data_IF_869869181327
#
_entry.id   IF_869869181327
#
_cell.length_a   1.000
_cell.length_b   1.000
_cell.length_c   1.000
_cell.angle_alpha   90.00
_cell.angle_beta   90.00
_cell.angle_gamma   90.00
#
_symmetry.space_group_name_H-M   'P 1'
#
loop_
_entity.id
_entity.type
_entity.pdbx_description
1 polymer ?
#
# COMPACT_ATOMS: atom_id res chain seq x y z
N UNK A 1 -5.19 69.42 -14.39
CA UNK A 1 -5.14 69.27 -16.07
C UNK A 1 -6.47 69.58 -17.04
N UNK A 2 -7.93 69.53 -16.50
CA UNK A 2 -8.93 69.91 -17.43
C UNK A 2 -9.20 71.52 -17.43
N UNK A 3 -8.20 72.25 -16.19
CA UNK A 3 -8.81 73.63 -16.31
C UNK A 3 -7.63 73.99 -17.24
N UNK A 4 -6.82 73.57 -17.18
CA UNK A 4 -5.19 73.89 -18.10
C UNK A 4 -5.59 73.61 -19.56
N UNK A 5 -6.66 72.36 -20.49
CA UNK A 5 -7.33 72.68 -21.68
C UNK A 5 -8.35 73.15 -21.63
N UNK A 6 -8.94 73.78 -20.86
CA UNK A 6 -9.90 74.96 -21.02
C UNK A 6 -9.37 76.08 -21.32
N UNK A 7 -8.12 76.54 -20.46
CA UNK A 7 -7.61 77.68 -20.40
C UNK A 7 -7.22 77.78 -22.29
N UNK A 8 -6.45 76.49 -22.80
CA UNK A 8 -5.30 76.27 -23.64
C UNK A 8 -6.43 76.47 -24.83
N UNK A 9 -7.57 75.87 -24.91
CA UNK A 9 -8.56 76.22 -26.08
C UNK A 9 -8.73 77.82 -26.70
N UNK A 10 -8.86 78.41 -24.75
CA UNK A 10 -9.14 80.15 -25.17
C UNK A 10 -8.19 81.11 -25.54
N UNK A 11 -7.32 80.52 -24.92
CA UNK A 11 -5.88 81.17 -25.63
C UNK A 11 -5.68 80.84 -26.93
N UNK A 12 -6.04 79.25 -27.45
CA UNK A 12 -6.25 79.47 -29.12
C UNK A 12 -7.25 79.90 -30.25
N UNK A 13 -8.14 79.92 -29.29
CA UNK A 13 -9.04 80.61 -30.33
C UNK A 13 -8.70 82.32 -30.21
N UNK A 14 -8.38 82.83 -29.26
CA UNK A 14 -7.61 84.19 -29.15
C UNK A 14 -6.35 84.85 -30.17
N UNK A 15 -5.63 83.40 -29.92
CA UNK A 15 -4.95 83.54 -30.97
C UNK A 15 -4.96 83.85 -32.63
N UNK A 16 -6.34 83.27 -32.37
CA UNK A 16 -7.08 83.08 -34.16
C UNK A 16 -7.78 84.24 -34.63
N UNK A 17 -8.29 84.97 -33.54
CA UNK A 17 -9.15 86.35 -33.55
C UNK A 17 -8.59 87.38 -33.60
N UNK A 18 -7.57 87.59 -32.81
CA UNK A 18 -6.76 89.16 -32.26
C UNK A 18 -5.28 88.75 -33.08
N UNK A 19 -5.41 89.93 -33.26
CA UNK A 19 -3.99 90.88 -34.27
C UNK A 19 -2.83 90.72 -33.57
N UNK A 20 -3.00 91.41 -32.71
CA UNK A 20 -2.35 91.77 -31.50
C UNK A 20 -2.48 91.08 -30.47
N UNK A 21 -2.17 89.38 -30.42
CA UNK A 21 -2.14 88.32 -29.18
C UNK A 21 -0.51 88.40 -29.30
N UNK A 22 -0.26 88.10 -27.92
CA UNK A 22 0.87 88.21 -27.46
C UNK A 22 1.01 86.35 -26.73
N UNK A 23 1.79 85.80 -27.95
CA UNK A 23 2.62 84.24 -27.85
C UNK A 23 2.94 83.82 -26.24
N UNK A 24 3.68 84.70 -25.76
CA UNK A 24 4.23 84.42 -24.14
C UNK A 24 3.24 83.64 -23.50
N UNK A 25 1.69 83.91 -23.71
CA UNK A 25 0.59 83.59 -23.01
C UNK A 25 0.46 81.85 -23.01
N UNK A 26 0.91 81.55 -24.23
CA UNK A 26 0.89 80.00 -24.46
C UNK A 26 2.01 79.33 -23.86
N UNK A 27 3.22 79.97 -24.05
CA UNK A 27 4.40 79.11 -23.13
C UNK A 27 4.20 79.50 -21.50
N UNK A 28 3.68 80.03 -21.20
CA UNK A 28 3.72 80.18 -19.78
C UNK A 28 2.75 79.41 -19.63
N UNK A 29 1.77 79.11 -20.03
CA UNK A 29 0.81 77.95 -20.13
C UNK A 29 1.12 76.79 -20.26
N UNK A 30 2.06 76.34 -20.87
CA UNK A 30 2.84 74.85 -21.31
C UNK A 30 3.68 74.89 -20.36
N UNK A 31 4.41 75.85 -19.48
CA UNK A 31 5.30 75.29 -18.76
C UNK A 31 4.26 74.79 -17.52
N UNK A 32 3.18 75.46 -17.13
CA UNK A 32 1.79 74.93 -16.79
C UNK A 32 1.41 73.42 -16.79
N UNK A 33 1.02 72.93 -18.25
CA UNK A 33 0.97 71.71 -18.62
C UNK A 33 2.01 70.64 -17.98
N UNK A 34 3.71 71.11 -18.36
CA UNK A 34 5.01 70.43 -18.20
C UNK A 34 5.29 69.95 -16.53
N UNK A 35 4.56 71.00 -15.93
CA UNK A 35 4.58 70.64 -14.09
C UNK A 35 3.53 69.66 -13.79
N UNK A 36 2.01 70.46 -14.03
CA UNK A 36 1.18 69.25 -14.10
C UNK A 36 1.39 67.50 -14.07
N UNK A 37 2.05 67.54 -15.67
CA UNK A 37 1.82 65.99 -16.31
C UNK A 37 3.17 65.75 -15.59
N UNK A 38 4.03 65.96 -15.23
CA UNK A 38 4.99 65.54 -14.44
C UNK A 38 4.42 65.21 -13.23
N UNK A 39 3.73 66.10 -12.44
CA UNK A 39 3.46 65.31 -10.87
C UNK A 39 2.31 64.40 -11.12
N UNK A 40 1.80 64.81 -11.88
CA UNK A 40 0.93 63.71 -12.18
C UNK A 40 1.51 62.31 -12.33
N UNK A 41 2.29 62.20 -13.28
CA UNK A 41 3.25 61.00 -13.85
C UNK A 41 3.90 60.69 -12.52
N UNK A 42 4.86 61.50 -11.61
CA UNK A 42 5.32 61.48 -10.31
C UNK A 42 4.45 60.56 -9.73
N UNK A 43 3.44 60.88 -9.30
CA UNK A 43 2.09 60.68 -8.33
C UNK A 43 1.54 59.05 -8.75
N UNK A 44 1.44 59.10 -10.24
CA UNK A 44 1.14 57.33 -10.29
C UNK A 44 2.06 56.49 -10.52
N UNK A 45 3.33 56.98 -10.46
CA UNK A 45 5.08 56.09 -10.82
C UNK A 45 4.22 55.52 -9.14
N UNK A 46 4.46 56.65 -8.18
CA UNK A 46 4.88 56.33 -6.97
C UNK A 46 3.16 55.16 -6.19
N UNK A 47 2.30 55.56 -6.70
CA UNK A 47 1.21 54.48 -6.91
C UNK A 47 1.61 52.80 -7.02
N UNK A 48 1.64 53.01 -8.22
CA UNK A 48 1.99 51.68 -9.00
C UNK A 48 3.70 51.29 -7.92
N UNK A 49 4.45 51.64 -7.40
CA UNK A 49 5.47 51.35 -6.67
C UNK A 49 4.92 50.42 -5.38
N UNK A 50 4.33 51.72 -4.77
CA UNK A 50 3.48 51.11 -3.50
C UNK A 50 2.34 49.83 -3.91
N UNK A 51 1.94 49.63 -5.24
CA UNK A 51 0.49 48.51 -5.41
C UNK A 51 1.72 47.02 -5.55
N UNK A 52 2.97 47.80 -6.37
CA UNK A 52 3.64 46.60 -6.64
C UNK A 52 4.29 45.85 -5.54
N UNK A 53 4.44 46.31 -4.33
CA UNK A 53 5.35 46.43 -3.08
C UNK A 53 4.52 45.54 -2.31
N UNK A 54 3.18 46.05 -2.04
CA UNK A 54 2.09 45.33 -1.45
C UNK A 54 1.95 44.13 -2.20
N UNK A 55 2.04 43.84 -3.80
CA UNK A 55 1.65 42.46 -4.26
C UNK A 55 2.60 41.59 -4.17
N UNK A 56 3.76 42.01 -4.30
CA UNK A 56 4.96 41.35 -3.62
C UNK A 56 4.94 40.92 -2.01
N UNK A 57 4.83 41.65 -1.22
CA UNK A 57 4.46 41.32 0.14
C UNK A 57 3.34 40.33 0.18
N UNK A 58 2.60 40.59 -0.28
CA UNK A 58 1.03 38.97 0.17
C UNK A 58 1.66 38.01 -0.64
N UNK A 59 2.28 38.17 -1.80
CA UNK A 59 2.82 36.85 -2.69
C UNK A 59 3.74 36.12 -1.80
N UNK A 60 5.03 36.68 -1.25
CA UNK A 60 5.54 36.42 -0.48
C UNK A 60 5.03 35.90 0.94
N UNK A 61 4.15 36.26 1.40
CA UNK A 61 3.40 35.75 2.47
C UNK A 61 2.66 34.70 2.41
N UNK A 62 1.73 34.07 1.10
CA UNK A 62 1.22 33.19 0.80
C UNK A 62 2.10 32.64 0.15
N UNK A 63 2.97 32.29 -0.40
CA UNK A 63 4.53 30.98 -0.54
C UNK A 63 4.94 30.75 0.95
N UNK A 64 5.29 31.99 1.91
CA UNK A 64 5.40 31.41 3.15
C UNK A 64 4.49 30.25 3.83
N UNK A 65 3.42 30.50 3.79
CA UNK A 65 2.08 29.51 4.32
C UNK A 65 1.64 28.46 3.77
N UNK A 66 2.09 28.62 2.18
CA UNK A 66 2.30 27.43 1.38
C UNK A 66 2.96 26.19 1.84
N UNK A 67 4.44 26.88 1.64
CA UNK A 67 5.51 26.40 2.18
C UNK A 67 5.63 25.58 3.35
N UNK A 68 5.04 26.03 4.93
CA UNK A 68 4.61 25.50 5.91
C UNK A 68 3.64 24.62 5.60
N UNK A 69 2.49 24.44 5.25
CA UNK A 69 1.55 23.59 4.97
C UNK A 69 2.07 22.13 4.23
N UNK A 70 2.55 22.70 3.14
CA UNK A 70 3.78 21.44 2.38
C UNK A 70 4.55 20.43 3.30
N UNK A 71 5.33 20.90 4.26
CA UNK A 71 6.11 20.80 5.19
C UNK A 71 5.51 19.84 6.24
N UNK A 72 4.49 20.62 6.57
CA UNK A 72 3.54 19.70 7.80
C UNK A 72 2.99 18.73 7.22
N UNK A 73 2.23 18.67 5.91
CA UNK A 73 1.88 17.60 5.04
C UNK A 73 2.49 16.47 4.53
N UNK A 74 4.06 16.65 4.54
CA UNK A 74 5.28 16.09 4.39
C UNK A 74 5.46 15.29 5.69
N UNK A 75 5.59 16.07 6.43
CA UNK A 75 5.80 15.55 7.92
C UNK A 75 4.58 14.39 8.54
N UNK A 76 3.13 14.48 8.48
CA UNK A 76 2.17 13.79 8.61
C UNK A 76 1.97 12.69 7.47
N UNK A 77 2.39 12.71 6.37
CA UNK A 77 2.33 11.52 5.18
C UNK A 77 3.42 10.59 5.95
N UNK A 78 5.14 10.92 6.47
CA UNK A 78 6.15 10.28 6.73
C UNK A 78 5.81 9.48 7.97
N UNK A 79 5.38 10.12 8.82
CA UNK A 79 4.46 9.54 9.85
C UNK A 79 3.55 8.12 9.38
N UNK A 80 2.66 8.30 8.56
CA UNK A 80 1.65 7.09 7.90
C UNK A 80 2.27 6.41 7.43
N UNK A 81 3.22 6.57 6.55
CA UNK A 81 4.09 6.08 5.99
C UNK A 81 5.16 4.44 7.16
N UNK A 82 5.49 5.35 7.94
CA UNK A 82 5.94 4.58 9.22
C UNK A 82 4.92 3.74 9.86
N UNK A 83 3.38 4.32 9.99
CA UNK A 83 2.65 3.66 11.22
C UNK A 83 2.74 2.42 10.10
N UNK A 84 2.01 2.62 9.04
CA UNK A 84 1.82 1.45 8.07
C UNK A 84 2.62 0.40 8.41
N UNK A 85 4.34 0.73 7.98
CA UNK A 85 5.07 -0.07 7.42
C UNK A 85 5.68 -1.27 9.08
N UNK A 86 5.58 -0.20 9.95
CA UNK A 86 5.18 -1.07 11.54
C UNK A 86 3.70 -1.76 11.69
N UNK A 87 2.89 -1.26 11.31
CA UNK A 87 1.89 -2.18 11.26
C UNK A 87 1.75 -3.85 10.26
N UNK A 88 2.46 -3.21 8.91
CA UNK A 88 3.11 -4.55 8.18
C UNK A 88 4.09 -5.56 8.80
N UNK A 89 4.88 -5.16 9.61
CA UNK A 89 5.94 -6.02 9.48
C UNK A 89 5.23 -6.71 11.05
N UNK A 90 4.39 -5.76 11.88
CA UNK A 90 3.64 -6.43 12.82
C UNK A 90 3.01 -7.94 12.89
N UNK A 91 2.06 -7.05 11.68
CA UNK A 91 1.10 -8.55 11.24
C UNK A 91 2.05 -9.56 10.61
N UNK A 92 2.78 -9.39 9.47
CA UNK A 92 3.99 -10.82 9.26
C UNK A 92 4.66 -11.09 10.20
N UNK A 93 5.08 -10.45 11.33
CA UNK A 93 5.67 -11.51 12.51
C UNK A 93 4.41 -12.53 13.29
N UNK A 94 2.98 -11.83 13.43
CA UNK A 94 1.84 -12.60 14.05
C UNK A 94 1.71 -13.29 13.00
N UNK A 95 1.50 -13.78 11.81
CA UNK A 95 1.33 -14.75 10.79
C UNK A 95 2.18 -15.63 10.43
N UNK A 96 3.87 -15.34 11.14
CA UNK A 96 4.98 -16.19 11.01
C UNK A 96 4.59 -17.26 12.09
N UNK A 97 4.47 -16.35 13.32
CA UNK A 97 4.26 -16.98 14.69
C UNK A 97 3.40 -18.13 14.69
N UNK A 98 2.23 -17.67 14.07
CA UNK A 98 1.27 -18.48 13.84
C UNK A 98 1.35 -19.77 13.14
N UNK A 99 2.08 -19.87 11.52
CA UNK A 99 2.31 -20.96 10.84
C UNK A 99 3.62 -21.37 11.48
N UNK A 100 4.63 -21.12 12.21
CA UNK A 100 5.37 -22.09 12.94
C UNK A 100 4.56 -23.26 14.04
N UNK A 101 3.70 -21.99 14.52
CA UNK A 101 2.72 -22.49 15.93
C UNK A 101 1.38 -24.46 15.09
N UNK A 102 1.14 -23.93 13.86
CA UNK A 102 0.45 -24.53 12.98
C UNK A 102 1.50 -26.19 12.75
N UNK A 103 2.48 -25.78 12.01
CA UNK A 103 3.52 -26.84 11.33
C UNK A 103 4.03 -27.17 12.80
N UNK A 104 4.59 -26.91 13.76
CA UNK A 104 5.02 -27.78 14.50
C UNK A 104 4.39 -28.40 15.50
N UNK A 105 2.94 -28.27 15.71
CA UNK A 105 1.84 -28.68 16.31
C UNK A 105 0.93 -29.99 15.12
N UNK A 106 1.40 -30.13 14.14
CA UNK A 106 0.95 -31.02 13.01
C UNK A 106 1.91 -31.69 12.82
N UNK A 107 3.62 -31.39 12.88
CA UNK A 107 4.77 -32.25 13.14
C UNK A 107 4.65 -33.15 14.05
N UNK A 108 4.28 -32.91 15.39
CA UNK A 108 4.10 -33.60 16.46
C UNK A 108 2.88 -34.33 16.74
N UNK A 109 1.91 -34.20 16.19
CA UNK A 109 0.49 -35.20 15.83
C UNK A 109 1.23 -36.29 14.81
N UNK A 110 1.77 -36.01 13.64
CA UNK A 110 2.27 -37.08 12.55
C UNK A 110 3.52 -37.82 13.29
N UNK A 111 4.35 -37.49 13.79
CA UNK A 111 5.44 -37.82 14.71
C UNK A 111 4.78 -38.74 16.04
N UNK A 112 3.61 -38.16 16.53
CA UNK A 112 2.87 -39.00 17.57
C UNK A 112 1.70 -40.49 16.79
N UNK A 113 1.49 -40.07 15.66
CA UNK A 113 0.74 -41.21 14.76
C UNK A 113 1.70 -42.45 14.40
N UNK A 114 2.96 -41.81 13.96
CA UNK A 114 3.64 -42.75 13.62
C UNK A 114 4.32 -43.46 14.52
N UNK A 115 4.49 -43.44 15.83
CA UNK A 115 4.45 -43.73 16.85
C UNK A 115 3.66 -44.88 17.30
N UNK A 116 2.30 -44.39 17.35
CA UNK A 116 1.23 -45.08 17.73
C UNK A 116 1.56 -46.85 16.53
N UNK A 117 1.70 -46.47 15.27
CA UNK A 117 1.23 -47.16 14.22
C UNK A 117 2.55 -48.06 14.27
N UNK A 118 3.73 -47.74 15.24
CA UNK A 118 5.10 -48.67 15.00
C UNK A 118 4.42 -49.82 16.44
N UNK A 119 3.78 -49.00 17.17
CA UNK A 119 3.52 -50.08 18.28
C UNK A 119 2.66 -51.09 18.24
N UNK A 120 1.37 -50.53 17.30
CA UNK A 120 0.40 -51.43 16.37
C UNK A 120 0.94 -52.70 15.76
N UNK A 121 1.87 -52.27 14.93
CA UNK A 121 2.75 -52.73 14.31
C UNK A 121 3.48 -54.22 15.23
N UNK A 122 4.30 -53.71 16.08
CA UNK A 122 5.08 -55.01 16.59
C UNK A 122 3.87 -55.71 17.25
N UNK A 123 2.68 -55.14 18.03
CA UNK A 123 1.68 -56.04 18.80
C UNK A 123 1.10 -57.15 18.04
N UNK A 124 0.63 -56.26 16.35
CA UNK A 124 0.08 -57.26 15.64
C UNK A 124 1.09 -58.52 15.12
N UNK A 125 2.45 -58.08 14.84
CA UNK A 125 3.27 -58.72 14.47
C UNK A 125 3.45 -60.11 15.53
N UNK A 126 3.83 -59.46 16.69
CA UNK A 126 4.18 -60.77 17.99
C UNK A 126 2.60 -61.68 18.08
N UNK A 127 1.45 -60.77 18.01
CA UNK A 127 0.57 -62.10 17.66
C UNK A 127 0.11 -63.03 16.63
N UNK A 128 0.48 -62.59 15.34
CA UNK A 128 0.68 -63.40 14.64
C UNK A 128 1.62 -64.69 14.29
N UNK A 129 3.04 -63.94 15.12
CA UNK A 129 3.91 -65.13 15.54
C UNK A 129 3.63 -66.33 16.89
N UNK A 130 2.72 -65.36 17.41
CA UNK A 130 2.51 -66.41 18.52
C UNK A 130 1.22 -67.41 18.21
N UNK A 131 0.19 -66.86 17.12
CA UNK A 131 -0.83 -67.82 16.05
C UNK A 131 -0.09 -68.69 15.22
N UNK A 132 0.85 -67.94 14.77
CA UNK A 132 1.58 -69.04 13.73
C UNK A 132 2.27 -70.32 14.16
N UNK A 133 2.96 -70.09 15.28
CA UNK A 133 3.72 -70.92 15.93
C UNK A 133 2.43 -72.05 16.87
N UNK A 134 1.52 -71.47 17.44
CA UNK A 134 0.60 -72.73 17.52
C UNK A 134 -0.23 -72.97 16.84
N UNK A 135 -0.20 -72.67 15.41
CA UNK A 135 -0.69 -73.45 14.30
C UNK A 135 -0.02 -74.77 14.03
N UNK A 136 1.62 -74.06 13.80
CA UNK A 136 2.53 -75.13 13.81
C UNK A 136 2.42 -76.36 14.53
N UNK A 137 2.56 -75.85 15.86
CA UNK A 137 2.81 -77.02 17.28
C UNK A 137 0.92 -77.73 16.66
N UNK A 138 0.54 -77.28 16.67
CA UNK A 138 -0.92 -78.29 16.60
C UNK A 138 -0.59 -79.23 15.37
N UNK A 139 -0.27 -78.65 14.23
CA UNK A 139 -0.32 -79.44 12.86
C UNK A 139 0.78 -80.79 13.08
N UNK A 140 2.30 -80.15 13.74
CA UNK A 140 2.73 -81.19 14.58
C UNK A 140 2.67 -81.90 15.36
N UNK A 141 1.54 -81.86 16.39
CA UNK A 141 0.92 -82.48 16.94
C UNK A 141 0.04 -83.25 16.43
N UNK A 142 -0.88 -82.69 15.51
CA UNK A 142 -1.87 -83.57 14.60
C UNK A 142 -1.24 -85.00 14.01
N UNK A 143 -0.07 -84.17 13.37
CA UNK A 143 1.23 -85.21 12.73
C UNK A 143 1.60 -86.77 13.32
N UNK A 144 2.17 -86.05 14.60
CA UNK A 144 2.47 -87.04 15.81
C UNK A 144 1.32 -87.81 16.24
N UNK A 145 0.33 -87.43 16.49
CA UNK A 145 -1.21 -88.13 16.75
C UNK A 145 -1.65 -89.21 15.74
N UNK A 146 -1.24 -89.10 14.14
CA UNK A 146 -1.28 -89.73 13.10
C UNK A 146 -0.20 -90.92 13.28
N UNK A 147 1.05 -90.57 13.59
CA UNK A 147 2.67 -91.08 13.63
C UNK A 147 1.88 -92.40 14.72
N UNK A 148 1.80 -92.00 15.75
CA UNK A 148 1.32 -93.17 17.37
C UNK A 148 -0.07 -93.82 17.29
N UNK A 149 -0.52 -93.78 16.14
CA UNK A 149 -1.16 -94.75 16.56
C UNK A 149 -0.90 -95.90 15.84
N UNK A 150 -1.34 -96.80 16.84
CA UNK A 150 -1.01 -98.28 16.35
C UNK A 150 -2.07 -98.97 15.56
N UNK A 151 -2.05 -98.77 13.88
CA UNK A 151 -3.25 -99.24 13.36
C UNK A 151 -2.90 -98.64 12.04
N UNK A 152 -2.52 -99.68 11.36
CA UNK A 152 -3.05 -99.64 9.41
C UNK A 152 -3.89 -99.06 9.36
N UNK A 153 -3.60 -98.54 8.31
CA UNK A 153 -4.44 -98.50 6.34
C UNK A 153 -4.99 -97.18 5.78
N UNK A 154 -4.20 -96.92 4.93
CA UNK A 154 -4.79 -96.19 3.68
C UNK A 154 -6.33 -96.80 3.30
N UNK A 155 -7.45 -96.14 2.77
CA UNK A 155 -7.63 -95.90 1.83
C UNK A 155 -8.33 -94.30 0.93
N UNK A 156 -7.79 -94.03 -0.27
CA UNK A 156 -9.12 -93.63 -1.31
C UNK A 156 -9.15 -92.25 -1.58
N UNK A 157 -8.97 -91.24 -2.10
CA UNK A 157 -9.67 -90.28 -2.77
C UNK A 157 -11.24 -90.76 -3.89
N UNK A 158 -12.53 -90.00 -3.52
CA UNK A 158 -13.76 -90.46 -4.69
C UNK A 158 -13.04 -89.84 -6.07
N UNK A 159 -13.21 -90.16 -7.21
CA UNK A 159 -12.97 -90.05 -8.32
C UNK A 159 -14.32 -89.14 -8.77
N UNK A 160 -14.56 -88.34 -9.70
CA UNK A 160 -15.96 -87.50 -9.84
C UNK A 160 -16.46 -88.57 -10.89
N UNK A 161 -18.32 -88.15 -11.71
CA UNK A 161 -18.88 -87.90 -12.74
C UNK A 161 -20.48 -88.41 -12.81
N UNK A 162 -21.10 -88.49 -12.91
CA UNK A 162 -22.25 -87.76 -13.81
C UNK A 162 -23.60 -88.07 -13.74
N UNK A 163 -25.14 -87.05 -13.42
CA UNK A 163 -25.70 -87.43 -14.22
C UNK A 163 -27.04 -88.19 -14.06
N UNK A 164 -28.42 -87.52 -13.86
CA UNK A 164 -29.71 -87.32 -14.12
C UNK A 164 -30.64 -88.82 -13.64
N UNK A 165 -31.57 -88.31 -12.84
CA UNK A 165 -33.02 -88.23 -13.20
C UNK A 165 -33.95 -87.87 -12.45
#
# INVERSE_FOLDING_TARGET
MESLFSQFSLLADQALQDKSFDPSRIDDLMRLFEVDAYNAWSAAEAEHRRAAGVAEASMREAEAQLSSLMDAAMEEFGKTEAILERMAVEELEKTEAALERTATGEASRLVAAAKAAKRMGHALGAAASAASKKYVDAAVASAMATMRSPGNGFPSLPKVHPSSF
#
